data_IF_542048407470
#
_entry.id   IF_542048407470
#
_cell.length_a   1.000
_cell.length_b   1.000
_cell.length_c   1.000
_cell.angle_alpha   90.00
_cell.angle_beta   90.00
_cell.angle_gamma   90.00
#
_symmetry.space_group_name_H-M   'P 1'
#
loop_
_entity.id
_entity.type
_entity.pdbx_description
1 polymer ?
#
# COMPACT_ATOMS: atom_id res chain seq x y z
N UNK A 1 3.45 -17.18 12.26
CA UNK A 1 2.58 -17.32 12.32
C UNK A 1 2.90 -17.78 10.76
N UNK A 2 1.82 -18.84 10.81
CA UNK A 2 1.20 -19.63 9.50
C UNK A 2 1.35 -18.99 8.17
N UNK A 3 1.93 -18.06 8.04
CA UNK A 3 1.62 -17.08 6.98
C UNK A 3 0.34 -16.55 5.97
N UNK A 4 -1.13 -17.05 6.41
CA UNK A 4 -2.53 -17.09 5.81
C UNK A 4 -2.62 -15.57 6.32
N UNK A 5 -1.63 -14.61 7.14
CA UNK A 5 -2.54 -13.70 7.28
C UNK A 5 -1.18 -12.58 7.41
N UNK A 6 -0.74 -11.20 6.93
CA UNK A 6 0.11 -10.54 6.59
C UNK A 6 -0.09 -9.44 7.42
N UNK A 7 0.50 -8.78 8.39
CA UNK A 7 0.38 -7.88 9.00
C UNK A 7 0.74 -6.38 8.90
N UNK A 8 0.33 -5.63 8.35
CA UNK A 8 0.82 -4.23 7.87
C UNK A 8 0.75 -3.27 9.59
N UNK A 9 1.75 -2.31 9.50
CA UNK A 9 1.95 -2.32 11.27
C UNK A 9 2.26 -0.90 11.20
N UNK A 10 1.41 -0.26 12.25
CA UNK A 10 1.27 1.37 11.69
C UNK A 10 2.39 1.73 12.78
N UNK A 11 3.46 2.48 11.97
CA UNK A 11 4.44 3.09 12.02
C UNK A 11 4.54 4.63 12.42
N UNK A 12 5.31 4.98 13.82
CA UNK A 12 5.18 6.77 13.80
C UNK A 12 6.10 7.33 12.39
N UNK A 13 6.94 6.89 11.94
CA UNK A 13 8.24 6.91 10.77
C UNK A 13 8.99 8.10 11.21
N UNK A 14 9.23 8.70 12.22
CA UNK A 14 9.96 10.04 12.11
C UNK A 14 11.22 9.74 11.99
N UNK A 15 11.83 8.40 11.60
CA UNK A 15 13.20 8.15 11.00
C UNK A 15 13.40 6.40 10.73
N UNK A 16 14.58 5.95 10.42
CA UNK A 16 14.87 4.60 9.89
C UNK A 16 15.84 4.04 11.32
N UNK A 17 15.17 3.06 11.68
CA UNK A 17 14.78 1.91 10.98
C UNK A 17 12.94 2.22 11.33
N UNK A 18 12.12 1.83 10.13
CA UNK A 18 10.96 1.70 10.53
C UNK A 18 10.10 1.13 11.54
N UNK A 19 10.87 0.02 12.07
CA UNK A 19 10.19 -0.83 12.96
C UNK A 19 10.92 0.04 14.38
N UNK A 20 11.50 1.07 14.74
CA UNK A 20 11.99 1.25 15.90
C UNK A 20 10.64 2.09 16.59
N UNK A 21 9.35 2.48 15.99
CA UNK A 21 8.36 3.42 16.45
C UNK A 21 6.78 2.49 16.03
N UNK A 22 6.80 0.94 16.09
CA UNK A 22 5.78 0.74 16.14
C UNK A 22 4.89 0.20 16.83
N UNK A 23 3.42 0.62 16.51
CA UNK A 23 2.69 0.14 17.54
C UNK A 23 1.37 -1.36 16.66
N UNK A 24 1.94 -2.62 17.65
CA UNK A 24 1.50 -3.68 17.13
C UNK A 24 -0.10 -3.65 17.55
N UNK A 25 -0.37 -3.13 18.42
CA UNK A 25 -2.13 -2.65 18.56
C UNK A 25 -2.94 -2.08 17.69
N UNK A 26 -2.29 -1.20 16.69
CA UNK A 26 -2.52 -0.69 15.40
C UNK A 26 -1.96 -2.00 14.28
N UNK A 27 -2.79 -2.91 13.75
CA UNK A 27 -2.67 -3.37 12.88
C UNK A 27 -3.58 -3.42 11.56
N UNK A 28 -3.16 -3.30 10.20
CA UNK A 28 -4.36 -4.45 9.01
C UNK A 28 -3.73 -5.67 9.17
N UNK A 29 -4.46 -6.47 8.26
CA UNK A 29 -4.50 -7.63 8.24
C UNK A 29 -4.60 -7.84 6.67
N UNK A 30 -3.47 -7.61 6.20
CA UNK A 30 -3.63 -8.33 4.55
C UNK A 30 -3.95 -10.21 4.30
N UNK A 31 -4.87 -10.59 3.59
CA UNK A 31 -4.98 -12.30 3.24
C UNK A 31 -3.57 -12.39 1.92
N UNK A 32 -3.43 -13.17 2.18
CA UNK A 32 -2.01 -13.61 1.12
C UNK A 32 -2.24 -13.87 -0.33
N UNK A 33 -3.61 -13.82 -0.37
CA UNK A 33 -3.97 -14.23 -1.91
C UNK A 33 -5.19 -13.47 -1.72
N UNK A 34 -5.31 -12.67 -3.10
CA UNK A 34 -6.23 -11.75 -3.56
C UNK A 34 -7.48 -12.28 -3.66
N UNK A 35 -7.57 -13.87 -4.46
CA UNK A 35 -8.37 -14.69 -5.03
C UNK A 35 -9.09 -15.40 -3.88
N UNK A 36 -8.33 -15.55 -2.73
CA UNK A 36 -9.13 -16.56 -1.52
C UNK A 36 -9.48 -15.15 -1.24
N UNK A 37 -9.03 -13.62 -0.95
CA UNK A 37 -9.98 -12.53 -0.20
C UNK A 37 -11.22 -12.43 -1.22
N UNK A 38 -11.41 -12.78 -2.17
CA UNK A 38 -12.77 -12.54 -3.06
C UNK A 38 -13.54 -13.53 -2.48
N UNK A 39 -13.23 -15.05 -2.31
CA UNK A 39 -13.88 -16.14 -2.36
C UNK A 39 -14.21 -15.87 -0.59
N UNK A 40 -13.44 -15.56 0.05
CA UNK A 40 -13.69 -15.08 1.64
C UNK A 40 -15.41 -14.02 1.70
N UNK A 41 -15.13 -12.87 0.79
CA UNK A 41 -16.13 -11.75 0.32
C UNK A 41 -17.68 -12.45 0.00
N UNK A 42 -17.62 -14.29 -0.41
CA UNK A 42 -18.89 -14.15 -1.33
C UNK A 42 -18.60 -14.17 -2.97
N UNK A 43 -17.54 -13.54 -2.88
CA UNK A 43 -17.11 -13.29 -4.53
C UNK A 43 -17.67 -14.74 -5.59
N UNK A 44 -18.77 -15.01 -6.32
CA UNK A 44 -18.67 -16.29 -6.83
C UNK A 44 -18.22 -16.07 -8.10
N UNK A 45 -16.90 -16.74 -9.08
CA UNK A 45 -16.08 -16.39 -9.77
C UNK A 45 -16.83 -17.02 -11.35
N UNK A 46 -17.64 -17.60 -11.10
CA UNK A 46 -18.92 -17.56 -12.23
C UNK A 46 -18.88 -16.04 -13.01
N UNK A 47 -19.66 -15.62 -12.04
CA UNK A 47 -20.18 -14.25 -11.87
C UNK A 47 -19.24 -13.40 -12.89
N UNK A 48 -17.60 -13.62 -12.16
CA UNK A 48 -16.65 -12.22 -12.93
C UNK A 48 -15.84 -13.02 -13.97
N UNK A 49 -16.52 -14.59 -14.40
CA UNK A 49 -16.07 -15.36 -15.55
C UNK A 49 -16.95 -14.93 -16.90
N UNK A 50 -18.12 -15.13 -16.37
CA UNK A 50 -19.27 -14.53 -17.54
C UNK A 50 -19.90 -13.43 -17.84
N UNK A 51 -20.06 -12.53 -17.02
CA UNK A 51 -20.34 -11.24 -17.50
C UNK A 51 -19.56 -10.08 -17.85
N UNK A 52 -19.63 -9.49 -18.91
CA UNK A 52 -18.72 -8.56 -20.07
C UNK A 52 -18.28 -7.54 -19.30
N UNK A 53 -18.92 -7.24 -18.40
CA UNK A 53 -18.31 -5.96 -17.54
C UNK A 53 -18.52 -6.15 -15.92
N UNK A 54 -17.59 -6.87 -15.30
CA UNK A 54 -17.38 -7.17 -13.62
C UNK A 54 -16.78 -5.82 -13.16
N UNK A 55 -17.67 -5.25 -12.20
CA UNK A 55 -17.68 -3.85 -11.67
C UNK A 55 -17.20 -4.18 -9.90
N UNK A 56 -15.93 -4.90 -9.53
CA UNK A 56 -15.91 -4.89 -7.62
C UNK A 56 -16.06 -3.84 -7.07
N UNK A 57 -17.17 -4.09 -6.09
CA UNK A 57 -17.54 -2.43 -5.55
C UNK A 57 -16.58 -2.34 -4.34
N UNK A 58 -15.31 -3.27 -4.09
CA UNK A 58 -14.20 -3.61 -3.32
C UNK A 58 -12.70 -3.60 -4.47
N UNK A 59 -12.90 -2.41 -4.93
CA UNK A 59 -11.35 -2.17 -6.14
C UNK A 59 -10.76 -1.77 -5.44
N UNK A 60 -10.73 -1.20 -4.34
CA UNK A 60 -9.51 0.06 -3.42
C UNK A 60 -9.08 -0.92 -2.28
N UNK A 61 -9.78 -1.93 -1.92
CA UNK A 61 -9.53 -2.71 -1.26
C UNK A 61 -8.63 -4.17 -1.90
N UNK A 62 -9.06 -4.14 -2.94
CA UNK A 62 -7.98 -5.12 -3.45
C UNK A 62 -6.90 -4.52 -4.47
N UNK A 63 -7.21 -3.35 -4.93
CA UNK A 63 -5.67 -2.73 -5.48
C UNK A 63 -4.82 -2.68 -4.26
N UNK A 64 -5.06 -1.93 -2.44
CA UNK A 64 -4.45 -1.91 -1.76
C UNK A 64 -3.31 -3.14 -1.37
N UNK A 65 -4.82 -4.76 -1.09
CA UNK A 65 -4.40 -5.71 -1.09
C UNK A 65 -3.11 -6.41 -2.06
N UNK A 66 -3.35 -6.14 -3.66
CA UNK A 66 -2.14 -6.79 -4.32
C UNK A 66 -0.85 -5.75 -4.59
N UNK A 67 -1.07 -4.89 -3.89
CA UNK A 67 0.26 -3.82 -3.90
C UNK A 67 0.92 -4.16 -2.73
N UNK A 68 0.36 -4.41 -1.36
CA UNK A 68 1.07 -5.34 -0.24
C UNK A 68 1.16 -6.31 -0.84
N UNK A 69 1.11 -7.10 -1.39
CA UNK A 69 1.46 -8.44 -1.56
C UNK A 69 2.78 -8.31 -2.67
N UNK A 70 2.81 -7.54 -3.47
CA UNK A 70 3.67 -7.51 -4.68
C UNK A 70 4.79 -6.41 -4.29
N UNK A 71 4.56 -5.98 -2.79
CA UNK A 71 5.87 -5.32 -2.27
C UNK A 71 6.32 -6.34 -1.13
N UNK A 72 5.96 -7.57 -1.11
CA UNK A 72 6.49 -8.18 -0.40
C UNK A 72 7.34 -9.42 -1.37
N UNK A 73 6.70 -9.77 -2.49
CA UNK A 73 7.52 -10.32 -3.51
C UNK A 73 8.42 -9.75 -4.31
N UNK A 74 7.98 -8.49 -4.31
CA UNK A 74 9.39 -7.67 -5.04
C UNK A 74 11.01 -7.23 -3.68
N UNK A 75 10.87 -7.54 -2.70
CA UNK A 75 11.46 -7.62 -2.07
C UNK A 75 12.69 -8.61 -1.97
N UNK A 76 13.70 -8.08 -1.00
CA UNK A 76 14.74 -9.44 -1.07
C UNK A 76 14.61 -10.50 -0.30
N UNK A 77 15.01 -12.14 -1.12
CA UNK A 77 14.27 -12.94 -0.69
C UNK A 77 16.03 -13.27 0.57
N UNK A 78 16.17 -12.89 0.84
CA UNK A 78 17.35 -12.52 1.47
C UNK A 78 17.03 -12.04 3.36
N UNK A 79 16.03 -10.67 3.16
CA UNK A 79 15.71 -10.31 3.85
C UNK A 79 14.52 -10.31 4.46
N UNK A 80 13.76 -10.73 5.53
CA UNK A 80 12.22 -10.49 6.22
C UNK A 80 11.69 -8.91 6.09
N UNK A 81 10.74 -8.86 4.39
CA UNK A 81 10.09 -7.83 4.69
C UNK A 81 9.31 -7.43 5.26
N UNK A 82 9.00 -6.55 6.27
CA UNK A 82 7.79 -6.77 7.04
C UNK A 82 6.88 -5.09 6.46
N UNK A 83 5.46 -5.03 6.08
CA UNK A 83 4.81 -3.97 5.77
C UNK A 83 4.53 -2.78 7.42
N UNK A 84 4.45 -1.79 6.66
CA UNK A 84 4.07 -0.52 7.65
C UNK A 84 3.10 -0.03 7.01
N UNK A 85 2.06 1.03 7.56
CA UNK A 85 1.36 2.17 7.05
C UNK A 85 1.27 3.35 7.89
N UNK A 86 1.19 4.01 7.19
CA UNK A 86 1.05 5.43 8.58
C UNK A 86 -0.41 5.81 8.85
N UNK A 87 -0.97 6.23 9.95
CA UNK A 87 -2.26 6.74 10.12
C UNK A 87 -1.90 8.13 11.06
N UNK A 88 -2.33 8.81 10.83
CA UNK A 88 -2.24 10.12 12.24
C UNK A 88 -2.74 10.20 13.35
N UNK A 89 -1.92 10.47 13.98
CA UNK A 89 -2.50 10.28 15.80
C UNK A 89 -3.17 12.07 15.80
N UNK A 90 -3.10 12.72 15.48
CA UNK A 90 -3.93 14.17 15.59
C UNK A 90 -5.91 13.84 16.24
N UNK A 91 -5.94 14.60 17.04
CA UNK A 91 -7.27 14.76 17.45
C UNK A 91 -8.13 15.26 16.37
N UNK A 92 -9.24 14.51 15.69
CA UNK A 92 -10.31 14.92 14.61
C UNK A 92 -9.18 14.68 13.21
N UNK A 93 -8.31 14.00 13.28
CA UNK A 93 -7.47 13.72 11.84
C UNK A 93 -7.81 11.77 11.55
N UNK A 94 -8.16 11.98 10.30
CA UNK A 94 -8.24 10.57 9.77
C UNK A 94 -7.18 10.21 8.72
N UNK A 95 -6.44 11.19 8.57
CA UNK A 95 -5.33 10.78 7.56
C UNK A 95 -4.40 9.55 7.52
N UNK A 96 -4.53 8.92 6.44
CA UNK A 96 -4.08 7.70 6.48
C UNK A 96 -3.01 7.28 5.19
N UNK A 97 -1.86 6.98 5.17
CA UNK A 97 -0.84 6.31 3.98
C UNK A 97 -1.18 4.99 3.84
N UNK A 98 -1.47 4.32 2.90
CA UNK A 98 -1.14 2.96 2.94
C UNK A 98 -0.30 1.85 2.84
N UNK A 99 0.95 2.38 2.38
CA UNK A 99 2.11 1.78 2.73
C UNK A 99 3.30 2.81 3.62
N UNK A 100 4.27 2.48 4.18
CA UNK A 100 5.61 3.29 4.27
C UNK A 100 6.79 2.17 4.30
N UNK A 101 7.54 2.64 3.11
CA UNK A 101 8.59 2.02 2.72
C UNK A 101 9.46 2.94 2.88
N UNK A 102 11.07 1.72 3.22
CA UNK A 102 12.51 1.78 3.82
C UNK A 102 13.31 1.26 2.60
N UNK A 103 13.40 2.66 2.22
CA UNK A 103 14.79 2.06 0.78
C UNK A 103 15.96 2.86 1.23
N UNK A 104 16.83 2.30 1.84
CA UNK A 104 18.14 2.48 1.79
C UNK A 104 17.93 3.45 3.39
N UNK A 105 18.40 5.29 3.14
CA UNK A 105 17.86 5.75 4.45
C UNK A 105 16.91 6.83 3.78
N UNK A 106 15.99 6.22 3.65
CA UNK A 106 14.94 7.23 2.74
C UNK A 106 13.66 6.26 3.36
N UNK A 107 12.80 7.77 3.71
CA UNK A 107 11.36 6.79 3.73
C UNK A 107 10.51 7.28 2.78
N UNK A 108 9.45 6.22 2.21
CA UNK A 108 9.11 6.14 0.89
C UNK A 108 7.93 6.25 1.63
N UNK A 109 6.70 7.17 1.02
CA UNK A 109 5.48 7.00 1.11
C UNK A 109 4.22 6.61 0.37
N UNK A 110 3.59 5.43 0.58
CA UNK A 110 3.19 4.83 -0.40
C UNK A 110 1.64 5.08 -0.70
N UNK A 111 0.53 5.58 -1.55
CA UNK A 111 -0.77 5.74 -1.63
C UNK A 111 -1.18 5.02 -3.05
N UNK A 112 -2.34 4.03 -2.64
CA UNK A 112 -2.54 2.95 -3.83
C UNK A 112 -4.27 3.62 -4.42
N UNK A 113 -4.49 3.50 -5.77
CA UNK A 113 -5.43 3.74 -6.30
C UNK A 113 -5.80 2.80 -7.22
N UNK A 114 -7.20 2.40 -6.76
CA UNK A 114 -7.76 1.38 -7.83
C UNK A 114 -8.01 1.86 -8.61
N UNK A 115 -8.03 3.23 -9.56
CA UNK A 115 -8.31 3.95 -10.76
C UNK A 115 -7.41 4.97 -10.87
N UNK A 116 -7.88 6.17 -12.18
CA UNK A 116 -7.06 7.00 -12.37
C UNK A 116 -7.35 8.85 -11.40
N UNK A 117 -8.67 8.39 -10.62
CA UNK A 117 -8.50 9.43 -10.12
C UNK A 117 -8.54 9.09 -8.34
N UNK A 118 -8.21 9.96 -7.69
CA UNK A 118 -8.07 10.77 -6.01
C UNK A 118 -7.36 11.06 -5.62
N UNK A 119 -7.68 11.66 -4.53
CA UNK A 119 -7.20 12.20 -4.31
C UNK A 119 -5.89 12.14 -3.34
N UNK A 120 -4.90 12.66 -3.36
CA UNK A 120 -3.81 12.28 -2.50
C UNK A 120 -3.13 13.21 -1.05
N UNK A 121 -4.00 13.49 -0.70
CA UNK A 121 -4.55 14.75 0.95
C UNK A 121 -3.70 14.34 1.69
N UNK A 122 -4.13 12.83 2.22
CA UNK A 122 -3.17 11.82 3.35
C UNK A 122 -1.65 12.13 2.78
N UNK A 123 -1.29 11.53 1.74
CA UNK A 123 0.00 11.49 1.36
C UNK A 123 0.96 13.11 1.22
N UNK A 124 0.84 13.78 0.89
CA UNK A 124 0.92 15.52 0.83
C UNK A 124 1.41 15.84 2.49
N UNK A 125 -0.03 15.49 3.35
CA UNK A 125 0.09 15.85 4.89
C UNK A 125 1.33 15.00 5.21
N UNK A 126 1.16 13.57 4.88
CA UNK A 126 2.40 12.57 5.56
C UNK A 126 3.68 13.17 5.42
N UNK A 127 3.82 13.69 3.91
CA UNK A 127 5.12 14.19 3.23
C UNK A 127 5.56 15.60 3.74
N UNK A 128 4.35 16.06 3.97
CA UNK A 128 4.88 17.93 4.78
C UNK A 128 5.32 17.55 6.37
N UNK A 129 4.60 17.13 6.78
CA UNK A 129 4.56 16.70 8.68
C UNK A 129 6.04 15.79 8.84
N UNK A 130 6.53 15.23 8.01
CA UNK A 130 7.91 13.97 7.78
C UNK A 130 8.76 14.87 7.18
N UNK A 131 8.54 15.92 6.91
CA UNK A 131 9.79 16.48 5.44
C UNK A 131 10.06 15.70 4.22
N UNK A 132 9.02 14.64 4.20
CA UNK A 132 9.42 13.84 3.16
C UNK A 132 9.71 14.59 1.18
N UNK A 133 10.86 14.66 0.55
CA UNK A 133 10.78 15.04 -0.76
C UNK A 133 10.32 13.96 -1.71
N UNK A 134 9.85 12.78 -1.58
CA UNK A 134 9.38 12.20 -2.56
C UNK A 134 8.34 10.84 -1.99
N UNK A 135 6.85 10.51 -2.98
CA UNK A 135 6.62 10.01 -2.70
C UNK A 135 5.68 8.74 -3.53
N UNK A 136 5.32 7.96 -3.60
CA UNK A 136 4.77 7.02 -4.30
C UNK A 136 3.20 6.91 -4.51
N UNK A 137 2.78 6.79 -5.66
CA UNK A 137 1.54 6.43 -6.22
C UNK A 137 1.10 5.38 -6.90
N UNK A 138 1.10 4.30 -6.40
CA UNK A 138 0.30 2.74 -7.58
C UNK A 138 -1.03 3.35 -7.66
N UNK A 139 -1.46 3.19 -9.23
CA UNK A 139 -2.64 3.39 -9.60
C UNK A 139 -2.84 2.91 -10.89
N UNK A 140 -3.89 2.85 -11.73
CA UNK A 140 -4.09 2.22 -13.48
C UNK A 140 -3.72 3.42 -14.32
N UNK A 141 -3.09 4.35 -14.17
CA UNK A 141 -2.22 5.32 -14.71
C UNK A 141 -0.67 4.89 -15.16
N UNK A 142 -0.52 5.46 -16.41
CA UNK A 142 0.95 4.92 -17.03
C UNK A 142 1.67 5.58 -16.09
N UNK A 143 2.77 5.33 -16.62
CA UNK A 143 4.41 6.14 -15.59
C UNK A 143 3.98 7.25 -15.83
N UNK A 144 4.52 8.01 -14.78
CA UNK A 144 3.75 9.53 -15.13
C UNK A 144 4.96 10.18 -13.42
N UNK A 145 4.92 11.42 -13.37
CA UNK A 145 5.30 12.06 -11.81
C UNK A 145 4.30 13.57 -12.11
N UNK A 146 3.94 13.53 -10.57
CA UNK A 146 3.12 14.70 -10.62
C UNK A 146 4.14 15.64 -9.06
N UNK A 147 4.73 16.48 -9.83
CA UNK A 147 5.73 17.03 -8.74
C UNK A 147 7.04 16.35 -8.31
N UNK A 148 6.39 15.73 -7.01
CA UNK A 148 7.35 14.93 -5.94
C UNK A 148 6.91 13.82 -5.88
N UNK A 149 5.49 13.06 -6.62
CA UNK A 149 4.79 11.73 -6.41
C UNK A 149 5.58 11.07 -7.47
N UNK A 150 6.01 9.96 -7.58
CA UNK A 150 6.01 9.22 -8.57
C UNK A 150 4.92 8.21 -8.62
N UNK A 151 4.37 8.16 -10.43
CA UNK A 151 3.13 7.16 -10.37
C UNK A 151 3.67 6.27 -11.04
N UNK A 152 3.48 4.70 -10.57
CA UNK A 152 3.75 3.32 -11.11
C UNK A 152 2.18 3.01 -11.49
N UNK A 153 1.95 2.44 -12.84
CA UNK A 153 0.89 1.37 -12.90
C UNK A 153 1.00 -0.01 -11.92
N UNK A 154 -0.42 -0.08 -11.06
CA UNK A 154 -0.45 -0.93 -10.48
C UNK A 154 0.24 -2.45 -10.93
N UNK A 155 0.74 -2.65 -11.85
CA UNK A 155 1.48 -3.78 -12.15
C UNK A 155 3.05 -3.91 -12.51
N UNK A 156 3.61 -2.67 -11.85
CA UNK A 156 5.05 -1.99 -12.00
C UNK A 156 4.99 -2.13 -10.59
N UNK A 157 4.37 -2.39 -9.42
CA UNK A 157 5.12 -2.54 -8.11
C UNK A 157 6.27 -2.38 -7.60
N UNK A 158 6.79 -3.70 -8.62
CA UNK A 158 8.30 -4.35 -8.31
C UNK A 158 9.15 -2.69 -8.44
N UNK A 159 8.87 -2.16 -9.10
CA UNK A 159 9.71 -1.14 -9.91
C UNK A 159 9.78 0.15 -9.15
N UNK A 160 9.69 0.28 -7.40
CA UNK A 160 9.92 1.39 -6.55
C UNK A 160 11.11 0.79 -6.08
N UNK A 161 11.88 -0.40 -6.35
CA UNK A 161 12.67 -1.14 -5.45
C UNK A 161 13.57 -0.93 -6.63
N UNK A 162 13.43 -0.43 -7.89
CA UNK A 162 14.50 -1.11 -9.24
C UNK A 162 15.34 0.33 -9.06
N UNK A 163 15.12 1.83 -8.57
CA UNK A 163 15.65 2.68 -8.62
C UNK A 163 17.36 3.16 -7.99
#
# INVERSE_FOLDING_TARGET
>A
MSGLVIPVTHTSANGIPLGAEIDFKKRKMLIFDVGIFQRILGLNISDVLFENSFEAINKGSLAELYVGLELLKSASCYKQQNLYYWQREALNSNAEVDYILQKNNEIIPVEVKSGTKGSMQSLYLFMKEKKITEGVRFSLENFSTYNKIKVYPLYAVSDVFCE
#
